data_IF_841242300936
#
_entry.id   IF_841242300936
#
_cell.length_a   1.000
_cell.length_b   1.000
_cell.length_c   1.000
_cell.angle_alpha   90.00
_cell.angle_beta   90.00
_cell.angle_gamma   90.00
#
_symmetry.space_group_name_H-M   'P 1'
#
loop_
_entity.id
_entity.type
_entity.pdbx_description
1 polymer ?
#
# COMPACT_ATOMS: atom_id res chain seq x y z
N UNK A 1 -12.20 -48.98 -67.24
CA UNK A 1 -12.39 -47.23 -67.05
C UNK A 1 -12.69 -46.76 -65.53
N UNK A 2 -12.10 -47.66 -64.71
CA UNK A 2 -12.95 -46.80 -63.38
C UNK A 2 -12.28 -45.29 -62.58
N UNK A 3 -13.07 -44.41 -63.22
CA UNK A 3 -12.91 -42.96 -62.07
C UNK A 3 -12.92 -42.97 -61.32
N UNK A 4 -11.68 -42.99 -60.27
CA UNK A 4 -11.56 -42.55 -58.89
C UNK A 4 -12.26 -41.15 -58.58
N UNK A 5 -13.53 -40.68 -57.66
CA UNK A 5 -13.55 -39.22 -57.26
C UNK A 5 -12.17 -39.00 -56.10
N UNK A 6 -11.99 -38.12 -56.60
CA UNK A 6 -11.12 -36.99 -55.16
C UNK A 6 -12.08 -36.49 -55.10
N UNK A 7 -11.94 -36.82 -53.30
CA UNK A 7 -12.88 -36.04 -52.00
C UNK A 7 -12.00 -34.81 -51.71
N UNK A 8 -12.19 -33.83 -52.20
CA UNK A 8 -11.98 -32.23 -51.76
C UNK A 8 -11.62 -32.02 -49.98
N UNK A 9 -10.83 -32.18 -49.59
CA UNK A 9 -9.79 -32.01 -48.40
C UNK A 9 -11.04 -30.44 -47.97
N UNK A 10 -11.86 -30.21 -46.66
CA UNK A 10 -12.18 -29.57 -46.12
C UNK A 10 -11.76 -28.26 -45.76
N UNK A 11 -11.67 -27.38 -45.55
CA UNK A 11 -11.21 -26.48 -44.85
C UNK A 11 -10.87 -26.33 -43.49
N UNK A 12 -9.91 -26.42 -42.89
CA UNK A 12 -10.11 -26.35 -40.90
C UNK A 12 -10.64 -25.00 -41.17
N UNK A 13 -11.27 -24.97 -40.31
CA UNK A 13 -12.21 -23.65 -40.11
C UNK A 13 -11.11 -23.19 -39.02
N UNK A 14 -10.33 -22.40 -38.88
CA UNK A 14 -9.76 -22.38 -37.44
C UNK A 14 -10.70 -21.00 -36.40
N UNK A 15 -10.62 -21.98 -35.26
CA UNK A 15 -11.70 -21.36 -34.49
C UNK A 15 -11.29 -19.59 -34.21
N UNK A 16 -11.70 -18.79 -34.58
CA UNK A 16 -11.07 -17.77 -34.24
C UNK A 16 -11.29 -17.34 -32.55
N UNK A 17 -10.49 -17.90 -31.67
CA UNK A 17 -10.76 -17.12 -30.22
C UNK A 17 -10.71 -15.52 -30.43
N UNK A 18 -11.96 -15.61 -29.50
CA UNK A 18 -13.02 -13.83 -29.57
C UNK A 18 -11.82 -13.54 -28.44
N UNK A 19 -10.62 -13.38 -28.28
CA UNK A 19 -10.08 -11.95 -27.49
C UNK A 19 -10.46 -10.49 -27.91
N UNK A 20 -10.50 -9.66 -27.05
CA UNK A 20 -10.63 -8.63 -27.13
C UNK A 20 -9.60 -8.30 -27.64
N UNK A 21 -9.30 -7.12 -28.77
CA UNK A 21 -8.18 -6.53 -28.67
C UNK A 21 -7.50 -5.48 -27.48
N UNK A 22 -5.76 -5.39 -27.48
CA UNK A 22 -5.72 -4.39 -26.33
C UNK A 22 -6.76 -2.86 -26.76
N UNK A 23 -6.97 -2.44 -25.48
CA UNK A 23 -7.48 -0.79 -25.25
C UNK A 23 -6.27 -0.28 -25.91
N UNK A 24 -5.07 -0.31 -25.52
CA UNK A 24 -4.01 0.82 -26.00
C UNK A 24 -3.44 0.86 -27.25
N UNK A 25 -3.88 -0.46 -27.72
CA UNK A 25 -3.06 -0.27 -29.55
C UNK A 25 -1.74 0.28 -29.41
N UNK A 26 -1.28 0.90 -30.41
CA UNK A 26 0.25 1.54 -30.44
C UNK A 26 -0.13 2.60 -29.86
N UNK A 27 -0.30 3.09 -28.68
CA UNK A 27 0.37 4.14 -27.57
C UNK A 27 1.17 4.74 -27.08
N UNK A 28 1.74 3.52 -26.49
CA UNK A 28 2.96 3.60 -25.61
C UNK A 28 4.16 3.69 -26.86
N UNK A 29 4.18 3.46 -27.83
CA UNK A 29 5.37 3.58 -29.00
C UNK A 29 5.14 4.53 -29.57
N UNK A 30 4.24 5.41 -29.83
CA UNK A 30 4.39 7.22 -30.25
C UNK A 30 4.20 7.90 -28.73
N UNK A 31 3.82 7.32 -27.83
CA UNK A 31 3.68 7.70 -27.12
C UNK A 31 5.32 9.18 -26.54
N UNK A 32 5.03 10.27 -26.64
CA UNK A 32 6.48 11.06 -25.54
C UNK A 32 5.43 11.73 -24.55
N UNK A 33 6.08 11.67 -23.15
CA UNK A 33 5.32 12.31 -22.12
C UNK A 33 6.37 13.64 -22.55
N UNK A 34 4.64 14.82 -21.95
CA UNK A 34 5.14 15.98 -21.93
C UNK A 34 6.53 16.55 -21.12
N UNK A 35 7.44 17.71 -21.53
CA UNK A 35 8.41 17.24 -20.99
C UNK A 35 8.21 18.44 -19.55
N UNK A 36 8.94 17.69 -18.37
CA UNK A 36 8.86 17.90 -17.43
C UNK A 36 9.38 19.15 -17.05
N UNK A 37 8.35 19.85 -15.78
CA UNK A 37 8.76 21.63 -15.75
C UNK A 37 9.86 21.33 -15.17
N UNK A 38 10.73 20.51 -14.88
CA UNK A 38 12.02 20.45 -14.31
C UNK A 38 12.97 19.24 -15.14
N UNK A 39 14.56 19.49 -15.17
CA UNK A 39 14.90 18.77 -16.21
C UNK A 39 15.09 17.34 -15.05
N UNK A 40 14.83 16.40 -15.55
CA UNK A 40 15.32 14.98 -14.72
C UNK A 40 16.98 14.88 -13.85
N UNK A 41 17.92 15.66 -14.37
CA UNK A 41 18.89 15.81 -13.18
C UNK A 41 18.74 16.51 -12.06
N UNK A 42 17.87 17.67 -12.25
CA UNK A 42 17.50 18.37 -11.18
C UNK A 42 16.27 17.27 -10.53
N UNK A 43 15.68 17.06 -10.66
CA UNK A 43 14.43 16.00 -10.06
C UNK A 43 15.26 14.91 -9.09
N UNK A 44 16.39 14.37 -9.99
CA UNK A 44 17.34 13.24 -9.13
C UNK A 44 17.89 14.34 -7.81
N UNK A 45 18.74 15.38 -8.33
CA UNK A 45 19.39 15.72 -7.38
C UNK A 45 18.36 16.17 -5.75
N UNK A 46 17.12 16.84 -6.50
CA UNK A 46 16.67 17.22 -5.30
C UNK A 46 16.03 16.12 -4.30
N UNK A 47 15.68 15.17 -5.30
CA UNK A 47 15.51 13.82 -4.29
C UNK A 47 16.33 12.95 -3.31
N UNK A 48 17.49 13.30 -3.94
CA UNK A 48 18.71 12.81 -2.97
C UNK A 48 19.41 13.76 -1.34
N UNK A 49 19.00 15.45 -1.98
CA UNK A 49 18.89 15.97 -0.78
C UNK A 49 17.78 15.90 0.39
N UNK A 50 16.51 15.30 0.03
CA UNK A 50 15.50 14.87 0.50
C UNK A 50 15.64 13.68 1.33
N UNK A 51 16.06 13.05 0.62
CA UNK A 51 16.41 11.93 1.43
C UNK A 51 17.54 11.63 2.34
N UNK A 52 18.46 12.60 2.38
CA UNK A 52 19.49 13.22 3.34
C UNK A 52 18.56 13.72 4.69
N UNK A 53 17.57 14.71 4.29
CA UNK A 53 16.62 15.14 5.18
C UNK A 53 15.94 14.42 6.19
N UNK A 54 14.94 12.98 5.02
CA UNK A 54 14.40 12.41 5.59
C UNK A 54 14.93 11.36 6.64
N UNK A 55 16.55 11.20 6.62
CA UNK A 55 17.38 10.36 7.03
C UNK A 55 18.02 11.63 8.57
N UNK A 56 18.01 12.62 8.18
CA UNK A 56 18.24 13.38 9.42
C UNK A 56 16.95 13.28 10.49
N UNK A 57 15.74 13.11 9.78
CA UNK A 57 14.63 13.18 10.36
C UNK A 57 14.52 11.42 12.15
N UNK A 58 14.67 10.51 10.75
CA UNK A 58 15.10 9.29 11.61
C UNK A 58 16.44 9.60 12.85
N UNK A 59 17.25 9.91 12.75
CA UNK A 59 18.12 10.32 13.76
C UNK A 59 17.80 11.32 14.95
N UNK A 60 16.85 12.19 14.63
CA UNK A 60 16.51 13.19 15.20
C UNK A 60 15.43 12.81 16.05
N UNK A 61 14.41 12.06 15.68
CA UNK A 61 13.36 11.48 16.00
C UNK A 61 13.45 10.89 16.99
N UNK A 62 13.60 11.44 18.81
CA UNK A 62 13.91 10.15 19.70
C UNK A 62 12.66 9.18 19.90
N UNK A 63 11.59 9.37 19.73
CA UNK A 63 10.71 8.30 20.02
C UNK A 63 10.44 7.10 18.93
N UNK A 64 10.14 6.02 19.40
CA UNK A 64 9.64 4.66 18.83
C UNK A 64 8.71 4.95 18.32
N UNK A 65 7.96 5.05 18.41
CA UNK A 65 6.31 5.78 18.04
C UNK A 65 6.18 6.92 17.11
N UNK A 66 7.17 7.42 17.30
CA UNK A 66 7.28 8.48 16.18
C UNK A 66 7.98 7.91 14.71
N UNK A 67 8.76 7.30 15.03
CA UNK A 67 9.46 6.95 13.93
C UNK A 67 8.72 5.58 13.75
N UNK A 68 7.84 4.69 14.23
CA UNK A 68 6.60 3.73 13.56
C UNK A 68 5.59 4.60 12.12
N UNK A 69 5.44 5.79 12.70
CA UNK A 69 4.03 6.12 12.40
C UNK A 69 5.07 7.32 10.95
N UNK A 70 6.29 7.40 11.20
CA UNK A 70 7.43 8.05 9.76
C UNK A 70 7.39 7.27 9.22
N UNK A 71 7.55 5.59 9.31
CA UNK A 71 7.88 4.39 8.46
C UNK A 71 6.17 4.12 7.82
N UNK A 72 4.84 4.29 8.62
CA UNK A 72 3.85 4.30 8.39
C UNK A 72 3.32 5.04 6.82
N UNK A 73 3.96 6.39 7.29
CA UNK A 73 3.68 7.22 6.34
C UNK A 73 4.75 6.82 4.73
N UNK A 74 5.87 6.73 5.26
CA UNK A 74 6.81 6.23 3.96
C UNK A 74 6.36 4.99 3.13
N UNK A 75 6.11 4.37 3.63
CA UNK A 75 5.35 3.41 3.11
C UNK A 75 3.75 3.68 1.82
N UNK A 76 3.16 3.89 2.49
CA UNK A 76 1.69 4.29 1.96
C UNK A 76 2.42 5.42 0.83
N UNK A 77 3.18 6.20 1.06
CA UNK A 77 4.12 7.10 -0.12
C UNK A 77 4.73 6.54 -1.19
N UNK A 78 4.80 5.49 -0.48
CA UNK A 78 5.70 4.35 -1.49
C UNK A 78 7.27 5.17 -1.86
N UNK A 79 7.87 5.29 -0.79
CA UNK A 79 8.74 5.78 -0.86
C UNK A 79 10.10 5.23 0.12
N UNK A 80 9.38 3.85 1.04
CA UNK A 80 10.45 3.56 2.13
C UNK A 80 11.15 2.81 1.69
N UNK A 81 11.45 2.30 0.28
CA UNK A 81 12.69 1.48 -0.03
C UNK A 81 14.01 2.55 -0.49
N UNK A 82 13.66 3.48 -0.27
CA UNK A 82 14.84 4.41 0.29
C UNK A 82 15.91 4.03 1.61
N UNK A 83 15.15 3.39 2.61
CA UNK A 83 15.17 3.97 3.98
C UNK A 83 15.46 2.21 4.64
N UNK A 84 15.60 1.32 3.90
CA UNK A 84 15.96 -0.07 4.77
C UNK A 84 16.53 -0.18 5.98
N UNK A 85 17.79 0.62 6.24
CA UNK A 85 18.63 0.20 7.38
C UNK A 85 17.81 1.26 8.09
N UNK A 86 17.27 2.13 8.18
CA UNK A 86 16.57 2.92 9.52
C UNK A 86 14.94 2.14 9.73
N UNK A 87 14.32 1.40 8.45
CA UNK A 87 13.05 0.42 8.93
C UNK A 87 13.47 -0.81 9.65
N UNK A 88 15.13 -1.34 8.77
CA UNK A 88 15.35 -2.49 9.70
C UNK A 88 15.78 -2.48 10.84
N UNK A 89 16.19 -1.49 11.75
CA UNK A 89 16.98 -0.61 12.97
C UNK A 89 15.19 -0.17 13.97
N UNK A 90 14.45 0.19 13.49
CA UNK A 90 13.26 0.01 14.00
C UNK A 90 12.88 -1.17 14.41
N UNK A 91 12.45 -2.22 13.52
CA UNK A 91 11.93 -3.59 13.47
C UNK A 91 12.58 -3.89 14.40
N UNK A 92 13.96 -4.46 14.86
CA UNK A 92 14.71 -4.80 15.80
C UNK A 92 14.22 -4.38 16.66
N UNK A 93 14.48 -2.90 17.24
CA UNK A 93 13.91 -2.36 18.65
C UNK A 93 12.18 -2.84 18.56
N UNK A 94 10.92 -2.75 17.75
CA UNK A 94 9.72 -3.29 17.97
C UNK A 94 9.82 -4.46 18.05
N UNK A 95 10.64 -5.25 18.03
CA UNK A 95 10.77 -6.55 18.47
C UNK A 95 11.13 -6.86 20.53
N UNK A 96 11.77 -6.26 20.41
CA UNK A 96 12.49 -6.36 21.67
C UNK A 96 11.65 -5.44 22.97
N UNK A 97 10.31 -4.29 22.34
CA UNK A 97 9.67 -3.85 23.56
C UNK A 97 8.74 -5.07 23.75
N UNK A 98 7.75 -4.19 24.60
CA UNK A 98 6.58 -5.22 24.77
C UNK A 98 5.46 -4.45 24.63
N UNK A 99 4.28 -5.47 23.82
CA UNK A 99 3.27 -5.06 23.32
C UNK A 99 2.22 -4.39 24.72
N UNK A 100 2.56 -4.27 26.03
CA UNK A 100 1.27 -4.26 26.97
C UNK A 100 2.04 -2.82 27.30
N UNK A 101 2.87 -2.14 26.57
CA UNK A 101 3.43 -0.61 26.74
C UNK A 101 2.31 0.37 26.80
N UNK A 102 1.71 -0.08 25.33
CA UNK A 102 1.04 0.99 24.83
C UNK A 102 -0.45 0.45 25.09
N UNK A 103 -1.28 1.67 25.33
CA UNK A 103 -2.87 1.37 25.48
C UNK A 103 -3.70 2.40 24.02
N UNK A 104 -3.12 2.54 23.52
CA UNK A 104 -3.39 2.88 21.82
C UNK A 104 -3.56 1.79 20.99
N UNK A 105 -4.87 1.04 20.54
CA UNK A 105 -5.24 0.43 19.24
C UNK A 105 -4.52 0.49 17.84
N UNK A 106 -4.54 1.93 16.96
CA UNK A 106 -3.71 2.32 16.29
C UNK A 106 -2.20 1.85 16.44
N UNK A 107 -1.83 2.28 17.34
CA UNK A 107 0.21 2.18 17.76
C UNK A 107 0.37 -0.03 17.27
N UNK A 108 -0.43 -0.73 18.18
CA UNK A 108 -0.55 -1.62 18.78
C UNK A 108 -0.58 -2.47 17.31
N UNK A 109 -2.10 -1.69 16.39
CA UNK A 109 -2.43 -2.60 15.42
C UNK A 109 -1.16 -2.07 14.01
N UNK A 110 -0.86 -1.16 14.17
CA UNK A 110 0.47 -0.70 13.06
C UNK A 110 2.03 -1.25 13.58
N UNK A 111 2.20 -1.28 14.61
CA UNK A 111 3.37 -2.34 14.45
C UNK A 111 2.69 -3.52 14.50
N UNK A 112 2.08 -4.45 14.93
CA UNK A 112 1.65 -5.44 14.17
C UNK A 112 1.61 -5.89 12.73
N UNK A 113 1.15 -4.97 12.09
CA UNK A 113 1.38 -4.51 11.04
C UNK A 113 2.53 -4.68 10.01
N UNK A 114 3.67 -4.00 10.97
CA UNK A 114 4.87 -3.40 10.55
C UNK A 114 5.89 -5.00 10.28
N UNK A 115 5.71 -5.15 11.82
CA UNK A 115 6.64 -6.90 11.84
C UNK A 115 6.32 -7.87 10.99
N UNK A 116 4.80 -8.08 10.83
CA UNK A 116 4.27 -8.94 9.89
C UNK A 116 4.57 -9.00 8.92
N UNK A 117 4.72 -7.59 8.13
CA UNK A 117 4.96 -7.31 6.86
C UNK A 117 6.39 -7.85 6.38
N UNK A 118 7.05 -7.49 7.51
CA UNK A 118 8.13 -7.89 7.59
C UNK A 118 8.81 -9.16 7.34
N UNK A 119 8.41 -10.25 7.85
CA UNK A 119 8.14 -11.57 8.10
C UNK A 119 8.35 -12.37 9.14
N UNK A 120 8.08 -11.15 10.80
CA UNK A 120 7.90 -11.30 11.72
C UNK A 120 6.28 -11.93 12.26
N UNK A 121 6.90 -13.15 13.05
CA UNK A 121 6.00 -13.61 13.57
C UNK A 121 5.18 -12.67 15.07
N UNK A 122 4.07 -12.72 15.13
CA UNK A 122 3.32 -11.29 15.94
C UNK A 122 2.17 -12.04 16.77
N UNK A 123 2.14 -13.07 18.11
CA UNK A 123 0.24 -13.50 18.08
C UNK A 123 -0.49 -12.43 18.12
N UNK A 124 -1.77 -13.13 17.52
CA UNK A 124 -2.87 -11.86 17.36
C UNK A 124 -3.48 -11.79 18.75
N UNK A 125 -2.83 -12.34 20.28
CA UNK A 125 -3.16 -12.30 21.41
C UNK A 125 -2.75 -11.09 21.87
N UNK A 126 -1.91 -10.06 21.11
CA UNK A 126 -1.90 -8.52 21.33
C UNK A 126 -2.95 -7.54 21.38
N UNK A 127 -4.03 -8.20 20.58
CA UNK A 127 -5.00 -7.65 20.57
C UNK A 127 -6.60 -7.41 21.70
N UNK A 128 -6.16 -8.77 22.68
CA UNK A 128 -6.58 -9.19 23.87
C UNK A 128 -7.08 -8.28 24.96
N UNK A 129 -6.00 -7.35 24.90
CA UNK A 129 -6.41 -6.43 25.60
C UNK A 129 -7.75 -5.28 25.46
N UNK A 130 -8.02 -5.09 24.22
CA UNK A 130 -9.48 -3.83 23.60
C UNK A 130 -10.10 -4.88 24.20
N UNK A 131 -10.32 -5.91 24.64
CA UNK A 131 -11.82 -6.83 24.84
C UNK A 131 -12.20 -6.52 26.03
N UNK A 132 -13.12 -6.81 26.47
CA UNK A 132 -14.17 -7.48 27.74
C UNK A 132 -14.03 -8.01 28.10
N UNK A 133 -14.53 -8.28 29.18
CA UNK A 133 -14.92 -9.56 30.12
C UNK A 133 -15.53 -10.67 29.36
N UNK A 134 -16.83 -10.19 28.76
CA UNK A 134 -17.35 -10.89 27.69
C UNK A 134 -17.11 -11.47 26.05
N UNK A 135 -15.11 -11.32 26.36
CA UNK A 135 -14.60 -11.59 25.11
C UNK A 135 -14.66 -10.99 23.61
N UNK A 136 -15.77 -9.52 23.78
CA UNK A 136 -16.09 -8.69 22.85
C UNK A 136 -15.14 -7.39 22.84
N UNK A 137 -15.01 -6.82 21.54
CA UNK A 137 -14.03 -5.85 21.64
C UNK A 137 -14.70 -4.52 22.08
N UNK A 138 -14.60 -4.09 23.30
CA UNK A 138 -14.75 -3.08 23.94
C UNK A 138 -15.30 -1.82 23.22
N UNK A 139 -16.18 -1.34 23.59
CA UNK A 139 -16.93 -0.01 22.51
C UNK A 139 -16.18 1.28 22.75
N UNK A 140 -15.19 1.44 23.43
CA UNK A 140 -14.53 2.65 23.67
C UNK A 140 -13.20 2.83 22.71
N UNK A 141 -13.12 1.71 22.04
CA UNK A 141 -11.88 1.87 21.21
C UNK A 141 -12.03 2.17 19.70
N UNK A 142 -13.85 1.95 19.71
CA UNK A 142 -14.98 2.39 17.92
C UNK A 142 -14.63 4.31 17.75
N UNK A 143 -13.92 4.74 18.86
CA UNK A 143 -13.90 6.30 19.28
C UNK A 143 -12.45 6.46 17.94
N UNK A 144 -11.85 5.41 18.03
CA UNK A 144 -10.44 6.06 16.77
C UNK A 144 -10.62 5.44 15.65
N UNK A 145 -11.30 6.16 14.62
CA UNK A 145 -11.51 5.79 13.20
C UNK A 145 -9.97 5.09 12.46
N UNK A 146 -9.12 5.81 12.85
CA UNK A 146 -8.01 5.12 12.42
C UNK A 146 -7.13 4.48 13.06
N UNK A 147 -7.24 4.14 14.00
CA UNK A 147 -6.70 2.72 14.53
C UNK A 147 -7.64 1.58 14.36
N UNK A 148 -8.94 1.61 14.35
CA UNK A 148 -9.81 0.62 13.34
C UNK A 148 -9.41 -0.24 11.86
N UNK A 149 -9.06 1.68 11.09
CA UNK A 149 -8.71 0.85 9.80
C UNK A 149 -7.11 0.36 9.79
N UNK A 150 -6.25 1.10 10.83
CA UNK A 150 -5.00 -0.15 11.13
C UNK A 150 -5.04 -1.39 11.59
N UNK A 151 -6.12 -1.64 12.29
CA UNK A 151 -6.45 -3.05 12.92
C UNK A 151 -7.55 -3.60 11.53
N UNK A 152 -8.28 -3.19 10.71
CA UNK A 152 -9.05 -4.15 9.51
C UNK A 152 -7.57 -4.14 8.84
N UNK A 153 -6.61 -3.54 8.54
CA UNK A 153 -5.68 -3.79 7.86
C UNK A 153 -4.39 -4.94 8.36
N UNK A 154 -4.20 -5.07 9.54
CA UNK A 154 -3.96 -5.58 10.27
C UNK A 154 -4.58 -7.53 10.41
N UNK A 155 -5.37 -7.32 10.18
CA UNK A 155 -6.09 -8.45 10.14
C UNK A 155 -5.79 -9.48 8.70
N UNK A 156 -5.91 -8.78 7.91
CA UNK A 156 -5.36 -8.97 6.22
C UNK A 156 -4.02 -9.43 6.17
N UNK A 157 -3.29 -9.67 7.53
CA UNK A 157 -2.15 -10.26 7.25
C UNK A 157 -1.96 -11.69 7.98
N UNK A 158 -3.64 -12.00 8.20
CA UNK A 158 -3.93 -13.58 9.21
C UNK A 158 -2.96 -14.27 8.46
N UNK A 159 -2.38 -15.49 8.93
CA UNK A 159 -2.82 -17.05 8.54
C UNK A 159 -3.48 -17.51 8.76
N UNK A 160 -3.06 -19.19 8.53
CA UNK A 160 -4.45 -20.22 8.68
C UNK A 160 -4.13 -20.52 10.22
N UNK A 161 -5.81 -20.63 10.70
CA UNK A 161 -5.54 -20.71 12.57
C UNK A 161 -5.86 -19.83 13.13
N UNK A 162 -5.91 -18.64 12.61
CA UNK A 162 -5.61 -17.56 13.67
C UNK A 162 -7.56 -16.61 13.51
N UNK A 163 -8.15 -17.60 14.10
CA UNK A 163 -9.78 -17.21 14.70
C UNK A 163 -9.76 -15.94 15.22
N UNK A 164 -8.82 -15.02 16.25
CA UNK A 164 -8.63 -13.59 16.73
C UNK A 164 -9.01 -13.01 15.58
N UNK A 165 -7.96 -12.88 14.27
CA UNK A 165 -7.84 -12.34 13.80
C UNK A 165 -8.77 -12.25 13.01
N UNK A 166 -9.57 -13.30 11.97
CA UNK A 166 -11.10 -13.38 11.88
C UNK A 166 -12.19 -12.21 12.75
N UNK A 167 -12.12 -12.72 13.99
CA UNK A 167 -13.35 -12.07 14.73
C UNK A 167 -13.01 -10.65 15.09
N UNK A 168 -11.67 -10.17 14.89
CA UNK A 168 -11.19 -8.74 14.77
C UNK A 168 -11.38 -8.17 13.11
N UNK A 169 -11.34 -9.18 12.44
CA UNK A 169 -11.54 -8.80 10.57
C UNK A 169 -13.14 -8.08 10.63
N UNK A 170 -14.28 -8.97 11.52
CA UNK A 170 -15.60 -8.98 11.16
C UNK A 170 -15.40 -7.60 11.78
N UNK A 171 -15.41 -7.36 13.37
CA UNK A 171 -15.42 -5.85 14.27
C UNK A 171 -15.34 -4.44 13.22
N UNK A 172 -14.20 -5.01 12.99
CA UNK A 172 -13.31 -3.79 12.40
C UNK A 172 -13.70 -3.43 10.66
N UNK A 173 -14.23 -3.81 10.36
CA UNK A 173 -15.01 -4.25 9.18
C UNK A 173 -16.38 -3.55 9.41
N UNK A 174 -17.35 -3.97 10.25
CA UNK A 174 -19.15 -3.85 10.79
C UNK A 174 -18.54 -2.38 10.98
N UNK A 175 -17.66 -1.77 11.78
CA UNK A 175 -17.84 -0.58 12.61
C UNK A 175 -17.51 0.41 11.57
N UNK A 176 -15.77 0.08 10.70
CA UNK A 176 -15.90 1.00 9.46
C UNK A 176 -17.21 1.34 8.34
N UNK A 177 -17.81 0.21 7.92
CA UNK A 177 -19.01 0.20 7.46
C UNK A 177 -19.56 1.38 7.37
N UNK A 178 -20.31 1.25 9.02
CA UNK A 178 -21.44 1.97 10.34
C UNK A 178 -20.76 3.35 9.80
N UNK A 179 -19.34 3.56 10.45
CA UNK A 179 -19.11 5.17 10.12
C UNK A 179 -18.74 5.92 9.46
N UNK A 180 -18.16 5.10 7.89
CA UNK A 180 -18.05 5.43 7.05
C UNK A 180 -18.48 7.13 5.95
N UNK A 181 -19.86 7.45 6.49
CA UNK A 181 -20.22 7.93 6.30
C UNK A 181 -20.07 9.59 7.28
N UNK A 182 -20.22 9.11 8.09
CA UNK A 182 -19.34 10.14 8.96
C UNK A 182 -18.37 10.90 8.82
N UNK A 183 -17.22 10.09 8.46
CA UNK A 183 -16.06 10.56 7.85
C UNK A 183 -16.00 11.48 7.24
N UNK A 184 -14.55 12.21 7.87
CA UNK A 184 -14.22 13.36 6.62
C UNK A 184 -13.37 13.38 5.77
N UNK A 185 -12.79 13.52 4.77
CA UNK A 185 -11.69 13.60 4.02
C UNK A 185 -10.45 14.02 4.47
N UNK A 186 -9.25 13.39 4.47
CA UNK A 186 -9.06 12.24 3.14
C UNK A 186 -9.50 10.76 4.22
N UNK A 187 -9.60 10.64 5.67
CA UNK A 187 -10.06 9.51 6.05
C UNK A 187 -11.11 8.42 5.65
N UNK A 188 -12.03 9.31 5.68
CA UNK A 188 -13.33 8.97 4.64
C UNK A 188 -12.96 8.36 3.56
N UNK A 189 -11.72 8.78 2.60
CA UNK A 189 -11.57 7.85 1.34
C UNK A 189 -10.92 6.63 1.36
N UNK A 190 -9.88 7.13 2.56
CA UNK A 190 -8.76 5.92 2.70
C UNK A 190 -9.40 4.28 3.11
N UNK A 191 -10.78 4.75 3.95
CA UNK A 191 -11.92 3.81 4.93
C UNK A 191 -12.80 2.92 3.74
N UNK A 192 -13.10 3.80 2.71
CA UNK A 192 -13.44 3.44 1.27
C UNK A 192 -12.74 2.52 0.89
N UNK A 193 -11.53 2.97 0.38
CA UNK A 193 -10.62 2.21 -0.49
C UNK A 193 -10.31 1.01 0.19
N UNK A 194 -9.81 0.98 1.75
CA UNK A 194 -9.61 -0.51 2.06
C UNK A 194 -11.07 -1.73 2.33
N UNK A 195 -12.07 -0.89 2.67
CA UNK A 195 -13.26 -1.83 2.79
C UNK A 195 -13.12 -2.26 0.94
N UNK A 196 -13.07 -1.72 0.23
CA UNK A 196 -13.00 -2.25 -1.34
C UNK A 196 -11.99 -3.34 -1.62
N UNK A 197 -10.76 -3.02 -0.87
CA UNK A 197 -9.64 -3.73 -1.00
C UNK A 197 -8.89 -3.20 0.19
N UNK A 198 -8.20 -4.53 1.02
CA UNK A 198 -7.68 -3.78 2.22
C UNK A 198 -6.08 -3.78 2.02
N UNK A 199 -5.20 -2.97 2.35
CA UNK A 199 -4.03 -2.65 2.22
C UNK A 199 -2.71 -3.61 1.53
N UNK A 200 -2.78 -4.31 2.66
CA UNK A 200 -1.74 -5.35 2.42
C UNK A 200 -2.03 -6.51 1.02
N UNK A 201 -3.25 -6.25 0.45
CA UNK A 201 -3.50 -6.62 -0.77
C UNK A 201 -3.25 -5.78 -1.96
N UNK A 202 -3.29 -5.22 -1.49
CA UNK A 202 -3.53 -3.86 -2.64
C UNK A 202 -2.17 -3.70 -3.67
N UNK A 203 -2.63 -2.78 -4.66
CA UNK A 203 -0.91 -2.85 -5.16
C UNK A 203 -0.44 -1.43 -5.17
N UNK A 204 0.54 -1.71 -4.38
CA UNK A 204 1.56 -0.49 -3.28
C UNK A 204 1.72 0.63 -4.48
N UNK A 205 1.49 0.57 -5.50
CA UNK A 205 2.43 1.52 -6.21
C UNK A 205 0.64 2.83 -7.00
N UNK A 206 -0.38 1.83 -6.76
CA UNK A 206 -1.91 2.19 -7.03
C UNK A 206 -2.07 2.72 -5.65
N UNK A 207 -2.05 2.48 -4.77
CA UNK A 207 -2.12 2.96 -3.17
C UNK A 207 -1.21 3.98 -2.93
N UNK A 208 0.04 4.39 -3.24
CA UNK A 208 1.05 5.37 -2.99
C UNK A 208 -0.18 6.73 -3.60
N UNK A 209 -0.15 6.32 -5.44
CA UNK A 209 -0.34 7.39 -6.32
C UNK A 209 -2.01 7.81 -5.54
N UNK A 210 -2.94 7.34 -4.95
CA UNK A 210 -3.44 7.61 -4.55
C UNK A 210 -3.20 8.40 -2.93
N UNK A 211 -2.57 7.92 -2.06
CA UNK A 211 -2.02 8.33 -0.80
C UNK A 211 -1.44 10.06 -0.97
N UNK A 212 -0.74 9.71 -1.68
CA UNK A 212 0.14 10.86 -2.33
C UNK A 212 -0.91 12.23 -2.20
N UNK A 213 -2.26 12.13 -3.06
CA UNK A 213 -3.23 13.38 -2.72
C UNK A 213 -3.57 13.11 -1.88
N UNK A 214 -3.83 11.87 -0.97
CA UNK A 214 -4.45 12.62 0.60
C UNK A 214 -3.59 13.10 1.40
N UNK A 215 -2.15 12.68 1.71
CA UNK A 215 -1.31 13.22 2.09
C UNK A 215 -1.03 14.64 2.57
N UNK A 216 -1.39 15.56 1.22
CA UNK A 216 -1.35 17.03 1.15
C UNK A 216 -2.74 17.28 1.19
N UNK A 217 -4.33 16.59 1.96
CA UNK A 217 -4.96 17.16 2.91
C UNK A 217 -4.89 16.77 3.62
N UNK A 218 -3.77 16.07 4.21
CA UNK A 218 -3.98 15.96 6.17
C UNK A 218 -2.66 16.91 6.89
N UNK A 219 -4.11 17.39 8.22
CA UNK A 219 -3.61 17.95 8.76
C UNK A 219 -2.36 18.35 9.23
N UNK A 220 -0.66 19.33 8.78
CA UNK A 220 0.45 18.51 9.45
C UNK A 220 1.36 18.06 9.12
N UNK A 221 0.66 17.47 7.45
CA UNK A 221 1.54 16.50 6.67
C UNK A 221 2.92 17.23 6.74
N UNK A 222 3.92 16.44 6.49
CA UNK A 222 5.40 16.85 6.14
C UNK A 222 5.92 17.17 4.85
N UNK A 223 6.32 18.47 4.34
CA UNK A 223 6.74 18.45 3.51
C UNK A 223 7.66 18.17 1.97
N UNK A 224 8.65 17.97 3.75
CA UNK A 224 9.57 16.98 3.03
C UNK A 224 8.98 15.78 2.29
N UNK A 225 8.37 14.91 3.03
CA UNK A 225 7.91 13.46 2.94
C UNK A 225 7.40 13.79 1.34
N UNK A 226 5.98 14.69 1.02
CA UNK A 226 5.20 14.78 0.16
C UNK A 226 5.51 15.29 -1.08
N UNK A 227 7.45 15.93 -0.86
CA UNK A 227 7.89 16.31 -2.12
C UNK A 227 8.91 15.75 -2.69
N UNK A 228 9.51 14.84 -1.82
CA UNK A 228 10.19 13.27 -1.92
C UNK A 228 9.07 11.87 -2.98
N UNK A 229 8.16 12.28 -2.24
CA UNK A 229 7.04 11.05 -2.64
C UNK A 229 6.90 11.69 -4.35
N UNK A 230 6.07 12.77 -4.13
CA UNK A 230 5.49 13.01 -5.96
C UNK A 230 7.30 13.22 -6.79
N UNK A 231 8.22 13.74 -6.41
CA UNK A 231 9.49 12.90 -7.43
C UNK A 231 10.11 12.04 -7.47
N UNK A 232 10.45 11.01 -6.47
CA UNK A 232 10.14 10.09 -6.53
C UNK A 232 9.19 8.80 -7.62
N UNK A 233 7.74 8.95 -7.32
CA UNK A 233 7.18 8.50 -8.02
C UNK A 233 6.95 9.19 -9.77
N UNK A 234 7.49 10.38 -9.88
CA UNK A 234 7.38 11.15 -11.51
C UNK A 234 8.69 10.19 -11.87
N UNK A 235 10.07 9.98 -11.04
CA UNK A 235 11.23 9.92 -11.78
C UNK A 235 10.89 8.34 -12.04
N UNK A 236 10.12 7.35 -11.22
CA UNK A 236 10.02 6.09 -11.82
C UNK A 236 8.74 6.10 -12.38
N UNK A 237 7.85 6.91 -12.71
CA UNK A 237 7.33 6.68 -14.00
C UNK A 237 7.93 6.91 -15.41
N UNK A 238 8.73 7.72 -15.49
CA UNK A 238 9.21 7.84 -16.30
C UNK A 238 10.66 6.61 -17.28
N UNK A 239 10.64 5.93 -16.15
CA UNK A 239 11.69 4.64 -16.22
C UNK A 239 10.29 3.59 -16.72
N UNK A 240 9.32 3.54 -16.25
CA UNK A 240 8.38 2.78 -16.57
C UNK A 240 7.74 2.62 -17.68
N UNK A 241 7.71 4.34 -18.49
CA UNK A 241 7.17 4.94 -19.92
C UNK A 241 8.24 4.21 -20.43
N UNK A 242 9.36 4.53 -20.43
CA UNK A 242 10.48 3.86 -21.16
C UNK A 242 10.44 2.54 -21.59
N UNK A 243 10.56 1.74 -19.99
CA UNK A 243 10.03 0.55 -20.19
C UNK A 243 9.07 -0.85 -20.98
N UNK A 244 7.99 0.04 -21.17
CA UNK A 244 6.28 -0.08 -21.67
C UNK A 244 6.82 0.29 -23.14
N UNK A 245 7.51 1.30 -23.72
CA UNK A 245 7.68 2.01 -24.98
C UNK A 245 8.46 0.45 -25.67
N UNK A 246 9.57 -0.18 -25.01
CA UNK A 246 10.90 -1.06 -25.71
C UNK A 246 9.76 -2.37 -25.54
N UNK A 247 8.87 -2.76 -24.40
CA UNK A 247 7.99 -3.69 -24.09
C UNK A 247 7.11 -4.02 -25.85
N UNK A 248 6.34 -2.29 -25.94
CA UNK A 248 5.41 -2.54 -27.25
C UNK A 248 5.97 -2.86 -28.10
N UNK A 249 7.15 -2.16 -28.61
CA UNK A 249 8.23 -2.07 -29.96
C UNK A 249 8.36 -3.96 -29.91
N UNK A 250 8.52 -4.59 -29.18
CA UNK A 250 8.77 -5.80 -29.33
C UNK A 250 7.34 -6.82 -30.12
N UNK A 251 6.62 -6.20 -29.23
CA UNK A 251 5.28 -7.45 -29.13
C UNK A 251 4.78 -7.00 -30.14
#
# INVERSE_FOLDING_TARGET
MASSSHAAATPETKEQLGFEPSSWGDFFISYEPPPPKRSEEWMIARAEKLKGDVSLLFKTCNGTTTRMFLVDTLQHLGIDHHFDEQIHDLLNELLESDFSSSSSLHEVALRFCLLRENGHWVSPDVFDKYKGEDGSFRKDITNDPKGILCLYNATHLLIHGEPKLEEAMCFARQHLVSVNGSLQAPLAKQVKRAIHRALPRACRRVEALQYISEYEEEEGHNQILLELAKLDFNLLQHVHLKELKDITELG
#
